data_IF_811439702116
#
_entry.id   IF_811439702116
#
_cell.length_a   1.000
_cell.length_b   1.000
_cell.length_c   1.000
_cell.angle_alpha   90.00
_cell.angle_beta   90.00
_cell.angle_gamma   90.00
#
_symmetry.space_group_name_H-M   'P 1'
#
loop_
_entity.id
_entity.type
_entity.pdbx_description
1 polymer ?
#
# COMPACT_ATOMS: atom_id res chain seq x y z
N UNK A 1 19.23 -16.00 -1.19
CA UNK A 1 20.26 -15.09 -1.23
C UNK A 1 20.13 -14.21 -0.47
N UNK A 2 21.12 -14.26 0.75
CA UNK A 2 20.78 -13.09 1.32
C UNK A 2 21.94 -11.89 0.85
N UNK A 3 21.28 -10.73 0.22
CA UNK A 3 21.88 -9.84 0.07
C UNK A 3 22.02 -9.24 -1.50
N UNK A 4 20.75 -10.16 -1.94
CA UNK A 4 20.69 -9.40 -3.51
C UNK A 4 19.74 -8.34 -3.62
N UNK A 5 20.66 -6.92 -3.89
CA UNK A 5 20.04 -5.99 -4.02
C UNK A 5 20.16 -6.03 -5.76
N UNK A 6 19.13 -5.96 -6.25
CA UNK A 6 19.11 -6.02 -7.86
C UNK A 6 19.52 -4.40 -8.38
N UNK A 7 20.82 -4.49 -8.71
CA UNK A 7 20.89 -3.72 -9.40
C UNK A 7 21.19 -3.90 -11.21
N UNK A 8 20.14 -3.52 -11.35
CA UNK A 8 19.89 -3.27 -13.06
C UNK A 8 19.05 -4.14 -13.58
N UNK A 9 18.27 -3.94 -14.51
CA UNK A 9 17.13 -5.07 -15.44
C UNK A 9 17.60 -6.11 -15.94
N UNK A 10 18.97 -6.83 -16.06
CA UNK A 10 19.02 -8.04 -16.33
C UNK A 10 18.57 -9.15 -14.99
N UNK A 11 19.39 -8.33 -13.88
CA UNK A 11 18.77 -9.37 -12.48
C UNK A 11 17.25 -9.54 -12.26
N UNK A 12 16.87 -8.79 -12.40
CA UNK A 12 15.33 -8.83 -12.08
C UNK A 12 14.61 -9.95 -13.59
N UNK A 13 15.42 -10.07 -14.74
CA UNK A 13 14.49 -10.82 -15.58
C UNK A 13 15.28 -12.26 -15.03
N UNK A 14 16.36 -12.87 -14.71
CA UNK A 14 17.20 -13.66 -14.20
C UNK A 14 16.31 -13.95 -13.05
N UNK A 15 15.91 -13.43 -11.87
CA UNK A 15 14.87 -13.57 -11.11
C UNK A 15 13.79 -14.60 -11.27
N UNK A 16 12.75 -13.60 -12.56
CA UNK A 16 12.11 -14.24 -13.23
C UNK A 16 11.94 -15.15 -13.85
N UNK A 17 13.31 -15.63 -14.11
CA UNK A 17 13.26 -17.15 -14.99
C UNK A 17 13.51 -17.64 -13.77
N UNK A 18 14.08 -17.58 -12.73
CA UNK A 18 14.67 -18.69 -11.47
C UNK A 18 13.20 -19.12 -10.78
N UNK A 19 12.31 -17.77 -10.71
CA UNK A 19 10.70 -17.59 -9.83
C UNK A 19 10.16 -19.05 -10.77
N UNK A 20 9.95 -18.60 -12.17
CA UNK A 20 9.12 -19.32 -13.34
C UNK A 20 9.59 -20.82 -13.10
N UNK A 21 11.16 -21.18 -12.81
CA UNK A 21 11.82 -22.32 -13.19
C UNK A 21 11.14 -23.48 -12.29
N UNK A 22 11.10 -22.89 -11.00
CA UNK A 22 10.24 -23.46 -9.26
C UNK A 22 9.08 -23.85 -9.46
N UNK A 23 8.44 -23.57 -10.82
CA UNK A 23 7.17 -23.53 -11.18
C UNK A 23 6.59 -24.72 -11.94
N UNK A 24 5.98 -25.93 -11.72
CA UNK A 24 5.57 -27.02 -12.43
C UNK A 24 4.56 -26.96 -13.65
N UNK A 25 3.49 -26.11 -13.53
CA UNK A 25 2.43 -25.77 -13.96
C UNK A 25 2.27 -24.72 -14.71
N UNK A 26 1.89 -24.74 -15.93
CA UNK A 26 1.80 -23.37 -16.61
C UNK A 26 0.60 -22.53 -15.96
N UNK A 27 -0.47 -22.92 -15.15
CA UNK A 27 -1.42 -21.81 -14.49
C UNK A 27 -0.71 -21.74 -12.93
N UNK A 28 0.66 -22.13 -12.55
CA UNK A 28 0.71 -21.84 -11.57
C UNK A 28 0.99 -19.74 -11.20
N UNK A 29 0.59 -19.81 -9.92
CA UNK A 29 0.72 -18.28 -9.10
C UNK A 29 2.02 -18.49 -8.86
N UNK A 30 3.28 -17.49 -9.11
CA UNK A 30 4.32 -17.29 -9.18
C UNK A 30 4.78 -16.49 -7.99
N UNK A 31 3.46 -15.25 -7.71
CA UNK A 31 3.93 -14.16 -6.76
C UNK A 31 2.79 -13.64 -6.34
N UNK A 32 2.94 -12.73 -5.02
CA UNK A 32 2.11 -12.14 -4.32
C UNK A 32 2.20 -10.96 -4.60
N UNK A 33 1.20 -10.19 -5.11
CA UNK A 33 0.99 -8.25 -4.99
C UNK A 33 0.43 -7.55 -4.02
N UNK A 34 1.38 -6.63 -3.79
CA UNK A 34 0.68 -5.93 -2.50
C UNK A 34 1.08 -4.35 -3.00
N UNK A 35 0.29 -3.24 -2.74
CA UNK A 35 0.04 -1.82 -3.22
C UNK A 35 0.01 -1.27 -1.68
N UNK A 36 1.02 -0.25 -1.57
CA UNK A 36 0.74 0.40 -0.52
C UNK A 36 1.17 1.96 -0.78
N UNK A 37 0.08 2.73 -0.36
CA UNK A 37 0.24 4.08 -0.75
C UNK A 37 1.52 4.64 -0.01
N UNK A 38 1.87 5.73 -0.26
CA UNK A 38 3.17 6.62 0.24
C UNK A 38 2.91 7.90 1.08
N UNK A 39 3.10 8.69 1.84
CA UNK A 39 3.06 9.79 2.44
C UNK A 39 3.32 10.64 1.62
N UNK A 40 2.89 11.63 1.29
CA UNK A 40 2.89 12.99 0.18
C UNK A 40 4.24 14.04 1.04
N UNK A 41 3.59 13.96 2.12
CA UNK A 41 4.25 14.68 3.26
C UNK A 41 5.41 14.45 3.69
N UNK A 42 6.09 13.28 3.35
CA UNK A 42 7.93 12.71 3.12
C UNK A 42 8.43 12.64 1.98
N UNK A 43 9.50 13.33 2.31
CA UNK A 43 10.73 13.16 1.13
C UNK A 43 10.66 12.15 0.04
N UNK A 44 10.85 11.77 -1.19
CA UNK A 44 11.51 10.90 -2.18
C UNK A 44 12.15 9.35 -1.02
N UNK A 45 13.33 10.08 -0.65
CA UNK A 45 14.41 9.05 0.28
C UNK A 45 13.61 8.22 1.39
N UNK A 46 12.35 8.77 2.19
CA UNK A 46 12.11 7.93 2.86
C UNK A 46 11.18 7.19 2.81
N UNK A 47 10.09 7.09 1.44
CA UNK A 47 9.27 6.42 0.54
C UNK A 47 10.66 5.02 0.51
N UNK A 48 11.73 5.01 -0.05
CA UNK A 48 12.43 4.29 -0.21
C UNK A 48 12.74 3.18 1.18
N UNK A 49 13.02 4.23 2.12
CA UNK A 49 13.05 3.18 3.47
C UNK A 49 11.91 2.69 4.09
N UNK A 50 10.96 3.24 4.04
CA UNK A 50 9.52 3.05 4.33
C UNK A 50 9.42 1.35 3.88
N UNK A 51 9.68 1.44 2.49
CA UNK A 51 9.37 0.27 1.62
C UNK A 51 10.55 -0.81 2.09
N UNK A 52 11.90 -0.66 2.46
CA UNK A 52 12.79 -1.21 2.40
C UNK A 52 12.54 -1.71 4.26
N UNK A 53 12.44 -0.92 5.23
CA UNK A 53 11.90 -1.42 6.52
C UNK A 53 10.89 -2.65 6.30
N UNK A 54 9.59 -2.50 5.23
CA UNK A 54 8.34 -3.00 5.57
C UNK A 54 8.39 -4.77 4.65
N UNK A 55 9.75 -4.76 3.54
CA UNK A 55 10.03 -5.60 3.14
C UNK A 55 11.25 -6.67 4.19
N UNK A 56 11.58 -6.09 4.62
CA UNK A 56 12.49 -6.56 5.38
C UNK A 56 11.57 -7.51 6.59
N UNK A 57 10.78 -6.54 7.36
CA UNK A 57 10.49 -7.31 8.29
C UNK A 57 9.46 -8.52 8.04
N UNK A 58 8.57 -8.29 6.72
CA UNK A 58 7.72 -8.58 6.50
C UNK A 58 8.21 -10.17 5.48
N UNK A 59 8.89 -9.92 4.74
CA UNK A 59 9.33 -10.94 3.77
C UNK A 59 11.30 -11.67 3.81
N UNK A 60 11.65 -10.86 3.48
CA UNK A 60 13.35 -11.19 3.77
C UNK A 60 13.80 -11.85 4.73
N UNK A 61 13.60 -11.58 6.05
CA UNK A 61 13.56 -12.06 7.57
C UNK A 61 12.68 -13.42 7.63
N UNK A 62 11.93 -13.70 6.70
CA UNK A 62 11.38 -15.02 6.28
C UNK A 62 11.74 -15.81 4.97
N UNK A 63 13.10 -15.33 4.30
CA UNK A 63 13.11 -15.83 3.33
C UNK A 63 12.71 -15.83 2.05
N UNK A 64 11.26 -15.18 2.19
CA UNK A 64 10.68 -14.34 0.50
C UNK A 64 11.32 -13.65 0.06
N UNK A 65 11.56 -13.65 -1.10
CA UNK A 65 12.07 -12.88 -2.45
C UNK A 65 11.13 -11.71 -2.39
N UNK A 66 11.20 -10.42 -2.53
CA UNK A 66 10.61 -9.27 -3.12
C UNK A 66 11.46 -8.55 -3.64
N UNK A 67 10.40 -7.98 -5.05
CA UNK A 67 10.81 -6.89 -5.52
C UNK A 67 9.89 -5.56 -5.05
N UNK A 68 10.34 -4.24 -5.37
CA UNK A 68 9.26 -3.20 -5.27
C UNK A 68 9.76 -2.19 -6.67
N UNK A 69 8.49 -1.38 -6.43
CA UNK A 69 8.76 -0.27 -8.03
C UNK A 69 7.69 0.55 -7.12
N UNK A 70 8.51 1.67 -7.05
CA UNK A 70 7.92 3.19 -6.50
C UNK A 70 7.39 3.96 -7.52
N UNK A 71 6.17 4.46 -7.48
CA UNK A 71 5.33 5.05 -8.62
C UNK A 71 5.10 6.74 -7.51
N UNK A 72 5.78 7.87 -8.71
CA UNK A 72 5.61 8.94 -7.88
C UNK A 72 4.32 9.48 -8.47
N UNK A 73 3.53 8.85 -8.83
CA UNK A 73 2.22 9.41 -9.54
C UNK A 73 2.22 11.00 -10.65
N UNK A 74 1.31 11.30 -11.56
CA UNK A 74 1.08 12.17 -11.92
C UNK A 74 0.99 13.26 -11.21
N UNK A 75 1.75 14.20 -10.75
CA UNK A 75 1.33 15.49 -10.83
C UNK A 75 -0.15 16.21 -11.72
N UNK A 76 -1.13 16.11 -11.45
CA UNK A 76 -2.39 17.19 -11.82
C UNK A 76 -2.62 18.45 -11.48
N UNK A 77 -2.90 19.73 -12.34
CA UNK A 77 -3.01 20.97 -11.92
C UNK A 77 -4.20 21.08 -10.69
N UNK A 78 -4.54 20.07 -10.24
CA UNK A 78 -5.68 20.22 -9.36
C UNK A 78 -5.69 18.93 -8.43
N UNK A 79 -4.70 17.68 -8.59
CA UNK A 79 -4.63 16.78 -7.46
C UNK A 79 -2.73 16.63 -6.85
N UNK A 80 -3.18 16.31 -6.12
CA UNK A 80 -1.74 15.80 -5.07
C UNK A 80 -1.18 14.53 -5.79
N UNK A 81 -0.10 14.65 -5.85
CA UNK A 81 0.34 13.37 -5.95
C UNK A 81 0.30 11.71 -5.54
N UNK A 82 -0.12 11.10 -6.18
CA UNK A 82 -0.32 9.80 -5.34
C UNK A 82 0.78 8.72 -5.48
N UNK A 83 1.67 8.76 -4.32
CA UNK A 83 2.77 8.29 -4.95
C UNK A 83 2.41 6.96 -4.05
N UNK A 84 2.92 5.66 -4.42
CA UNK A 84 2.67 3.96 -4.26
C UNK A 84 3.61 3.29 -4.42
N UNK A 85 3.74 2.34 -3.82
CA UNK A 85 4.78 1.16 -4.19
C UNK A 85 3.70 0.00 -4.81
N UNK A 86 4.47 -0.90 -5.71
CA UNK A 86 4.17 -2.01 -6.07
C UNK A 86 5.27 -3.25 -5.34
N UNK A 87 4.82 -4.20 -4.35
CA UNK A 87 5.61 -4.87 -4.01
C UNK A 87 5.07 -6.55 -5.12
N UNK A 88 6.06 -7.54 -5.20
CA UNK A 88 5.48 -8.48 -5.64
C UNK A 88 6.74 -9.68 -4.72
N UNK A 89 5.88 -9.99 -4.56
CA UNK A 89 6.93 -11.43 -2.97
C UNK A 89 6.65 -12.20 -3.80
N UNK A 90 7.97 -13.68 -3.56
CA UNK A 90 7.62 -14.99 -4.31
C UNK A 90 7.05 -15.70 -3.56
N UNK A 91 5.97 -16.67 -4.18
CA UNK A 91 5.22 -18.36 -3.64
C UNK A 91 5.91 -18.90 -2.74
N UNK A 92 7.51 -18.63 -3.00
CA UNK A 92 8.76 -19.91 -2.62
C UNK A 92 9.69 -19.08 -1.44
N UNK A 93 9.69 -19.74 -0.53
CA UNK A 93 11.01 -19.22 0.42
C UNK A 93 12.61 -20.02 -0.30
N UNK A 94 13.22 -19.09 -0.46
CA UNK A 94 14.39 -18.83 -1.41
C UNK A 94 15.37 -20.11 -0.37
N UNK A 95 16.04 -21.34 -0.40
CA UNK A 95 16.93 -22.02 -0.65
C UNK A 95 18.66 -22.06 -0.42
N UNK A 96 19.64 -22.36 -0.33
CA UNK A 96 20.97 -21.56 -0.89
C UNK A 96 21.40 -21.51 -1.84
N UNK A 97 20.91 -22.39 -3.05
CA UNK A 97 21.18 -21.92 -4.20
C UNK A 97 19.83 -22.22 -5.05
N UNK A 98 18.87 -21.97 -4.70
CA UNK A 98 17.43 -21.81 -5.32
C UNK A 98 16.31 -21.84 -4.76
N UNK A 99 14.81 -21.38 -5.03
CA UNK A 99 13.41 -21.45 -4.06
C UNK A 99 13.13 -23.30 -3.96
N UNK A 100 12.83 -22.77 -2.88
CA UNK A 100 12.47 -24.05 -1.93
C UNK A 100 11.30 -24.73 -3.21
N UNK A 101 11.32 -26.17 -3.10
CA UNK A 101 10.18 -27.28 -4.04
C UNK A 101 8.76 -26.86 -3.38
N UNK A 102 8.77 -26.75 -2.25
CA UNK A 102 7.28 -26.60 -1.27
C UNK A 102 6.68 -24.51 -1.75
N UNK A 103 5.66 -24.71 -2.06
CA UNK A 103 5.23 -22.96 -1.73
C UNK A 103 5.25 -22.76 -0.51
N UNK A 104 5.40 -21.85 -0.01
CA UNK A 104 4.84 -21.23 1.31
C UNK A 104 3.27 -21.02 1.23
N UNK A 105 2.38 -21.37 2.21
CA UNK A 105 1.31 -21.57 2.20
C UNK A 105 0.89 -20.93 3.51
N UNK A 106 1.70 -20.45 4.27
CA UNK A 106 1.43 -19.77 5.39
C UNK A 106 1.01 -18.13 5.21
N UNK A 107 1.89 -17.47 4.34
CA UNK A 107 2.00 -16.04 3.92
C UNK A 107 0.30 -16.17 3.19
N UNK A 108 -0.35 -17.35 2.78
CA UNK A 108 -1.69 -17.19 2.00
C UNK A 108 -3.06 -17.07 2.96
N UNK A 109 -2.66 -17.27 3.96
CA UNK A 109 -3.95 -17.55 4.84
C UNK A 109 -4.67 -16.03 5.00
N UNK A 110 -5.26 -15.75 5.61
CA UNK A 110 -6.10 -14.38 5.28
C UNK A 110 -5.81 -13.12 6.26
N UNK A 111 -5.40 -13.59 7.57
CA UNK A 111 -4.81 -12.85 8.24
C UNK A 111 -3.28 -13.33 7.94
N UNK A 112 -2.47 -12.99 7.16
CA UNK A 112 -1.81 -11.94 7.24
C UNK A 112 -1.99 -10.72 6.20
N UNK A 113 -2.95 -10.80 5.51
CA UNK A 113 -3.65 -9.30 5.14
C UNK A 113 -3.46 -8.41 6.23
N UNK A 114 -4.10 -8.87 7.44
CA UNK A 114 -4.12 -7.92 8.96
C UNK A 114 -2.99 -6.99 9.18
N UNK A 115 -2.03 -8.64 9.38
CA UNK A 115 -0.45 -8.45 9.80
C UNK A 115 0.67 -7.14 9.10
N UNK A 116 0.24 -7.52 7.33
CA UNK A 116 0.50 -6.91 7.24
C UNK A 116 0.42 -5.19 6.78
N UNK A 117 -1.04 -5.03 6.88
CA UNK A 117 -1.41 -3.85 6.80
C UNK A 117 -1.22 -2.97 7.74
N UNK A 118 -1.29 -3.97 9.16
CA UNK A 118 -0.95 -2.99 10.33
C UNK A 118 0.68 -3.05 10.17
N UNK A 119 1.70 -3.83 9.40
CA UNK A 119 2.83 -3.58 9.61
C UNK A 119 3.64 -2.59 8.20
N UNK A 120 2.31 -2.30 7.52
CA UNK A 120 2.09 -0.85 6.82
C UNK A 120 1.99 0.43 7.28
N UNK A 121 1.34 0.53 8.19
CA UNK A 121 0.62 1.47 9.14
C UNK A 121 1.95 1.91 10.02
N UNK A 122 2.49 0.66 10.53
CA UNK A 122 3.32 0.82 11.56
C UNK A 122 4.91 1.46 10.92
N UNK A 123 5.08 0.88 9.98
CA UNK A 123 6.35 1.59 9.00
C UNK A 123 6.40 3.10 8.91
N UNK A 124 4.97 3.25 8.38
CA UNK A 124 4.92 4.71 7.81
C UNK A 124 5.15 5.74 9.34
N UNK A 125 4.58 5.25 10.34
CA UNK A 125 4.66 5.58 11.58
C UNK A 125 5.65 6.00 12.76
N UNK A 126 6.92 5.01 11.81
CA UNK A 126 7.35 5.21 12.59
C UNK A 126 8.66 6.55 11.59
N UNK A 127 8.15 6.30 10.08
CA UNK A 127 9.05 7.18 9.29
C UNK A 127 8.37 8.77 9.79
N UNK A 128 6.95 9.05 9.95
CA UNK A 128 6.60 10.27 10.84
C UNK A 128 7.49 10.56 12.25
N UNK A 129 7.43 9.76 13.04
CA UNK A 129 7.85 10.08 14.00
C UNK A 129 9.45 10.43 13.92
N UNK A 130 10.14 10.00 12.84
CA UNK A 130 11.57 10.42 12.31
C UNK A 130 11.42 11.76 12.23
N UNK A 131 10.69 12.40 11.65
CA UNK A 131 10.39 13.52 10.94
C UNK A 131 9.34 14.64 12.25
N UNK A 132 9.12 14.30 13.08
CA UNK A 132 8.70 14.52 14.32
C UNK A 132 7.68 15.44 13.88
N UNK A 133 6.51 14.64 12.73
CA UNK A 133 5.46 15.11 12.62
C UNK A 133 4.53 13.93 13.39
N UNK A 134 3.17 14.54 13.87
CA UNK A 134 1.95 14.35 14.60
C UNK A 134 0.91 13.45 13.99
N UNK A 135 1.46 13.62 12.61
CA UNK A 135 0.11 12.49 11.43
C UNK A 135 0.49 11.00 12.04
N UNK A 136 -0.54 10.42 11.91
CA UNK A 136 -0.38 9.15 11.95
C UNK A 136 -1.66 8.31 11.16
N UNK A 137 -1.40 7.24 10.32
CA UNK A 137 -2.20 6.61 9.75
C UNK A 137 -2.58 5.19 10.72
N UNK A 138 -3.69 4.75 9.95
CA UNK A 138 -3.76 3.09 10.93
C UNK A 138 -4.19 2.31 9.47
N UNK A 139 -4.54 1.19 9.47
CA UNK A 139 -4.91 0.04 9.21
C UNK A 139 -6.07 -0.37 9.28
N UNK A 140 -6.89 -0.08 10.95
CA UNK A 140 -7.93 -0.05 10.84
C UNK A 140 -9.48 0.49 10.57
N UNK A 141 -10.58 0.37 9.79
CA UNK A 141 -11.72 1.06 9.26
C UNK A 141 -11.99 2.47 10.45
N UNK A 142 -12.45 3.43 9.20
CA UNK A 142 -12.75 4.55 10.98
C UNK A 142 -13.91 4.09 11.68
N UNK A 143 -14.72 3.44 11.17
CA UNK A 143 -16.03 2.47 12.08
C UNK A 143 -14.76 1.98 13.91
N UNK A 144 -13.93 0.93 13.23
CA UNK A 144 -13.17 0.43 14.44
C UNK A 144 -11.95 1.65 15.45
N UNK A 145 -12.42 2.47 14.83
CA UNK A 145 -11.28 3.28 14.91
C UNK A 145 -12.32 4.53 15.83
N UNK A 146 -13.51 4.47 15.75
CA UNK A 146 -14.63 5.35 16.45
C UNK A 146 -14.55 6.54 15.73
N UNK A 147 -14.01 6.64 14.28
CA UNK A 147 -13.93 7.87 13.59
C UNK A 147 -15.55 8.08 12.89
N UNK A 148 -15.78 8.82 13.04
CA UNK A 148 -17.51 9.05 12.39
C UNK A 148 -17.22 9.51 10.60
N UNK A 149 -16.65 8.69 10.03
CA UNK A 149 -16.06 9.05 8.63
C UNK A 149 -16.71 8.24 7.70
N UNK A 150 -16.94 8.26 6.60
CA UNK A 150 -17.47 7.06 5.70
C UNK A 150 -15.67 7.39 4.41
N UNK A 151 -15.64 5.40 4.52
CA UNK A 151 -14.41 5.15 3.31
C UNK A 151 -15.22 5.51 1.93
N UNK A 152 -14.32 6.32 1.64
CA UNK A 152 -14.16 6.69 -0.17
C UNK A 152 -14.51 5.93 -0.98
N UNK A 153 -15.03 5.46 -1.45
CA UNK A 153 -15.07 4.54 -2.77
C UNK A 153 -13.79 4.44 -3.75
N UNK A 154 -13.34 3.61 -4.42
CA UNK A 154 -11.98 3.28 -4.92
C UNK A 154 -12.60 3.75 -6.52
N UNK A 155 -12.72 4.70 -7.39
CA UNK A 155 -13.01 4.40 -8.91
C UNK A 155 -12.28 3.35 -9.93
N UNK A 156 -13.05 2.84 -10.69
CA UNK A 156 -12.15 1.70 -11.62
C UNK A 156 -11.52 2.75 -12.24
N UNK A 157 -10.17 2.33 -13.40
CA UNK A 157 -9.26 3.41 -13.78
C UNK A 157 -10.12 3.52 -15.11
N UNK A 158 -11.31 2.78 -15.60
CA UNK A 158 -12.11 3.66 -16.48
C UNK A 158 -13.13 4.92 -15.87
N UNK A 159 -13.33 4.90 -15.09
CA UNK A 159 -14.34 5.63 -14.64
C UNK A 159 -13.29 7.05 -14.01
N UNK A 160 -12.18 6.87 -13.66
CA UNK A 160 -11.60 7.76 -13.29
C UNK A 160 -11.02 8.35 -14.25
N UNK A 161 -11.04 7.96 -15.50
CA UNK A 161 -10.81 8.44 -16.84
C UNK A 161 -11.47 9.60 -17.47
N UNK A 162 -12.85 9.09 -17.32
CA UNK A 162 -14.12 9.66 -17.88
C UNK A 162 -14.19 11.07 -17.04
N UNK A 163 -14.04 10.56 -15.40
CA UNK A 163 -14.45 11.95 -14.57
C UNK A 163 -13.14 13.15 -14.88
N UNK A 164 -12.02 12.13 -15.05
CA UNK A 164 -10.69 13.63 -15.24
C UNK A 164 -11.14 14.14 -16.95
N UNK A 165 -11.91 13.83 -17.40
CA UNK A 165 -12.80 14.13 -18.80
C UNK A 165 -13.41 15.35 -19.03
N UNK A 166 -13.85 15.13 -17.37
CA UNK A 166 -15.27 15.73 -17.08
C UNK A 166 -16.54 15.33 -17.57
N UNK A 167 -16.59 13.99 -17.52
CA UNK A 167 -17.73 13.22 -17.81
C UNK A 167 -18.20 12.27 -16.59
N UNK A 168 -19.12 12.79 -15.86
CA UNK A 168 -19.36 12.11 -14.53
C UNK A 168 -19.94 10.57 -14.88
N UNK A 169 -19.83 9.95 -14.37
CA UNK A 169 -20.26 8.38 -13.90
C UNK A 169 -21.02 8.52 -12.37
N UNK A 170 -21.68 7.02 -12.40
CA UNK A 170 -22.47 6.55 -11.12
C UNK A 170 -21.12 6.13 -10.04
N UNK A 171 -19.91 5.81 -10.15
CA UNK A 171 -19.46 5.73 -9.60
C UNK A 171 -18.65 7.05 -8.64
N UNK A 172 -18.59 7.71 -9.41
CA UNK A 172 -17.77 9.19 -9.55
C UNK A 172 -18.66 10.06 -8.40
N UNK A 173 -20.02 9.56 -8.79
CA UNK A 173 -21.36 10.54 -7.96
C UNK A 173 -21.65 9.52 -6.78
N UNK A 174 -21.38 8.89 -6.29
CA UNK A 174 -20.94 7.73 -5.25
C UNK A 174 -20.16 8.30 -4.50
N UNK A 175 -19.33 8.82 -5.10
CA UNK A 175 -18.12 9.16 -4.33
C UNK A 175 -18.18 10.28 -3.55
N UNK A 176 -18.60 11.70 -4.54
CA UNK A 176 -18.98 12.89 -4.33
C UNK A 176 -20.08 12.96 -3.30
N UNK A 177 -20.81 12.36 -3.33
CA UNK A 177 -22.15 12.16 -1.82
C UNK A 177 -21.98 11.90 -0.79
N UNK A 178 -20.24 10.36 -0.72
CA UNK A 178 -19.40 10.25 0.47
C UNK A 178 -18.83 11.74 0.83
N UNK A 179 -17.99 12.36 0.07
CA UNK A 179 -17.19 13.36 0.69
C UNK A 179 -18.10 14.58 0.88
N UNK A 180 -19.14 14.73 0.24
CA UNK A 180 -20.22 15.92 1.10
C UNK A 180 -20.42 15.25 2.32
N UNK A 181 -21.11 14.22 2.84
CA UNK A 181 -21.81 13.70 3.92
C UNK A 181 -20.35 13.57 5.23
N UNK A 182 -19.10 13.59 4.45
CA UNK A 182 -18.20 13.65 5.56
C UNK A 182 -17.97 15.17 5.76
N UNK A 183 -18.05 16.28 5.07
CA UNK A 183 -17.69 17.21 5.12
C UNK A 183 -19.06 17.97 5.91
N UNK A 184 -20.44 17.32 5.87
CA UNK A 184 -21.40 17.58 6.67
C UNK A 184 -20.84 17.12 8.06
N UNK A 185 -20.79 16.02 8.91
CA UNK A 185 -19.92 15.78 9.61
C UNK A 185 -19.04 16.31 10.68
N UNK A 186 -17.80 16.85 10.23
CA UNK A 186 -16.67 17.45 10.17
C UNK A 186 -17.33 18.98 10.44
N UNK A 187 -18.47 19.46 9.96
CA UNK A 187 -18.38 20.83 10.47
C UNK A 187 -19.54 20.68 11.29
N UNK A 188 -20.64 19.88 11.68
CA UNK A 188 -21.26 19.76 12.78
C UNK A 188 -20.18 19.41 14.26
N UNK A 189 -18.98 18.50 13.82
CA UNK A 189 -17.63 18.13 15.06
C UNK A 189 -17.65 19.42 15.40
N UNK A 190 -17.07 20.74 14.82
CA UNK A 190 -16.24 21.53 15.01
C UNK A 190 -17.52 22.95 15.78
N UNK A 191 -18.88 22.99 15.07
CA UNK A 191 -19.49 23.48 15.52
C UNK A 191 -19.58 23.14 17.24
N UNK A 192 -20.27 22.12 17.82
CA UNK A 192 -19.95 21.29 18.60
C UNK A 192 -18.93 21.78 19.64
N UNK A 193 -17.39 21.48 19.50
CA UNK A 193 -16.39 21.50 19.64
C UNK A 193 -16.25 23.02 20.61
N UNK A 194 -16.75 23.84 19.15
CA UNK A 194 -16.44 25.62 19.54
C UNK A 194 -17.90 25.60 20.75
N UNK A 195 -18.77 25.29 20.52
CA UNK A 195 -19.77 25.41 21.84
C UNK A 195 -19.69 25.21 23.02
N UNK A 196 -18.50 23.81 23.16
CA UNK A 196 -17.99 23.35 24.34
C UNK A 196 -16.63 23.87 25.09
N UNK A 197 -15.60 24.63 24.12
CA UNK A 197 -15.19 25.64 24.36
C UNK A 197 -15.57 27.40 24.85
N UNK A 198 -16.70 27.53 25.08
CA UNK A 198 -17.27 28.71 24.88
C UNK A 198 -17.88 28.88 26.57
N UNK A 199 -18.13 27.41 26.98
CA UNK A 199 -18.66 27.31 28.51
C UNK A 199 -17.45 27.38 29.36
#
# INVERSE_FOLDING_TARGET
>A
LPGYKLEGSGNLQRLCDEINKAEKRKDARTGRQFIGSLPNELPPREWTRIVEEFIEENFTAKNLCAVAAIHRGKLSSKQLSNPHVHIIVSTRTVGPDRFNPKKDREHDKRSYIEIWRRSWADVQNRAYERYGMKVRVSHLSYEVQGIDKESLIHLHISDWKKEMRGQRTDAGDRRRRIEMRNQEREQYRDRENDLTRSR
#
